data_IF_187333506132
#
_entry.id   IF_187333506132
#
_cell.length_a   1.000
_cell.length_b   1.000
_cell.length_c   1.000
_cell.angle_alpha   90.00
_cell.angle_beta   90.00
_cell.angle_gamma   90.00
#
_symmetry.space_group_name_H-M   'P 1'
#
loop_
_entity.id
_entity.type
_entity.pdbx_description
1 polymer ?
#
# COMPACT_ATOMS: atom_id res chain seq x y z
N UNK A 1 -25.68 38.82 -8.66
CA UNK A 1 -24.18 38.42 -8.93
C UNK A 1 -23.95 37.32 -7.64
N UNK A 2 -24.63 36.09 -7.79
CA UNK A 2 -24.21 34.68 -7.33
C UNK A 2 -22.92 34.17 -6.86
N UNK A 3 -22.88 34.27 -5.72
CA UNK A 3 -20.98 33.98 -4.95
C UNK A 3 -20.78 32.60 -5.17
N UNK A 4 -20.13 32.17 -6.05
CA UNK A 4 -19.89 30.83 -6.48
C UNK A 4 -18.59 30.54 -5.64
N UNK A 5 -18.91 29.40 -4.09
CA UNK A 5 -18.22 29.25 -3.07
C UNK A 5 -17.16 28.30 -3.92
N UNK A 6 -15.90 28.65 -4.18
CA UNK A 6 -14.96 26.94 -4.49
C UNK A 6 -15.14 26.36 -3.57
N UNK A 7 -15.51 25.12 -3.53
CA UNK A 7 -14.86 24.40 -2.54
C UNK A 7 -13.54 23.79 -2.70
N UNK A 8 -12.44 24.33 -1.67
CA UNK A 8 -11.48 23.74 -1.83
C UNK A 8 -11.12 22.19 -1.66
N UNK A 9 -10.85 21.85 -2.84
CA UNK A 9 -10.54 20.19 -3.29
C UNK A 9 -9.00 20.07 -2.74
N UNK A 10 -9.15 19.52 -1.42
CA UNK A 10 -7.85 19.51 -0.54
C UNK A 10 -7.50 18.26 -1.36
N UNK A 11 -6.09 18.36 -2.07
CA UNK A 11 -6.23 16.64 -2.22
C UNK A 11 -5.07 15.99 -0.95
N UNK A 12 -5.95 14.71 -0.47
CA UNK A 12 -5.25 14.35 0.44
C UNK A 12 -3.96 13.94 0.51
N UNK A 13 -3.10 14.34 1.47
CA UNK A 13 -1.86 14.20 1.84
C UNK A 13 -1.40 12.95 1.59
N UNK A 14 -1.20 12.16 0.76
CA UNK A 14 -0.77 11.16 0.33
C UNK A 14 0.50 10.77 0.17
N UNK A 15 1.44 10.17 1.39
CA UNK A 15 2.89 9.85 1.48
C UNK A 15 3.38 8.89 0.40
N UNK A 16 3.43 9.32 -0.41
CA UNK A 16 4.53 8.32 -2.35
C UNK A 16 5.22 9.10 -2.56
N UNK A 17 6.12 8.41 -3.31
CA UNK A 17 7.13 9.32 -4.10
C UNK A 17 6.64 10.08 -5.38
N UNK A 18 7.06 11.24 -5.54
CA UNK A 18 6.39 12.10 -6.49
C UNK A 18 6.06 11.45 -7.91
N UNK A 19 6.92 10.98 -8.16
CA UNK A 19 6.52 10.40 -9.54
C UNK A 19 5.86 9.67 -9.77
N UNK A 20 5.10 8.59 -8.78
CA UNK A 20 4.03 8.54 -8.83
C UNK A 20 2.59 9.59 -8.13
N UNK A 21 2.93 10.27 -7.28
CA UNK A 21 1.62 11.35 -7.04
C UNK A 21 1.06 11.78 -8.57
N UNK A 22 2.86 12.24 -9.59
CA UNK A 22 2.45 12.45 -10.84
C UNK A 22 0.70 11.67 -11.37
N UNK A 23 1.33 10.74 -11.66
CA UNK A 23 1.09 9.58 -12.34
C UNK A 23 -0.59 9.35 -11.86
N UNK A 24 -0.77 9.02 -10.52
CA UNK A 24 -1.60 8.47 -9.56
C UNK A 24 -2.78 9.65 -9.55
N UNK A 25 -2.25 10.94 -9.55
CA UNK A 25 -3.30 12.37 -9.40
C UNK A 25 -4.90 11.98 -9.65
N UNK A 26 -4.81 11.40 -10.71
CA UNK A 26 -6.27 11.90 -11.06
C UNK A 26 -6.64 10.41 -10.62
N UNK A 27 -6.21 9.32 -10.24
CA UNK A 27 -6.84 8.03 -9.96
C UNK A 27 -7.25 8.76 -7.92
N UNK A 28 -6.05 9.49 -7.28
CA UNK A 28 -6.21 9.82 -6.14
C UNK A 28 -7.72 11.03 -6.00
N UNK A 29 -7.88 11.49 -6.95
CA UNK A 29 -9.10 12.66 -6.93
C UNK A 29 -10.53 11.82 -7.54
N UNK A 30 -10.57 10.72 -8.21
CA UNK A 30 -11.60 9.86 -8.33
C UNK A 30 -12.48 10.02 -7.17
N UNK A 31 -13.99 9.67 -7.51
CA UNK A 31 -15.19 9.62 -6.56
C UNK A 31 -14.97 8.54 -5.77
N UNK A 32 -14.78 7.36 -6.09
CA UNK A 32 -14.23 5.81 -5.69
C UNK A 32 -12.81 5.93 -4.60
N UNK A 33 -12.37 6.55 -5.00
CA UNK A 33 -11.19 6.66 -4.00
C UNK A 33 -11.39 7.40 -2.91
N UNK A 34 -12.26 8.60 -2.90
CA UNK A 34 -12.70 9.03 -2.02
C UNK A 34 -13.52 8.69 -0.80
N UNK A 35 -14.67 7.99 -1.62
CA UNK A 35 -15.66 6.80 -1.06
C UNK A 35 -14.69 5.33 -0.23
N UNK A 36 -13.84 5.48 -0.83
CA UNK A 36 -12.92 4.00 0.17
C UNK A 36 -12.12 4.47 0.53
N UNK A 37 -11.55 6.00 0.79
CA UNK A 37 -11.20 6.51 2.10
C UNK A 37 -12.28 6.59 3.19
N UNK A 38 -13.17 7.02 3.00
CA UNK A 38 -14.16 7.29 4.18
C UNK A 38 -14.35 6.30 4.32
N UNK A 39 -14.99 4.98 3.81
CA UNK A 39 -15.00 3.90 3.99
C UNK A 39 -14.24 2.81 5.11
N UNK A 40 -12.82 2.93 4.45
CA UNK A 40 -11.18 2.34 5.72
C UNK A 40 -11.75 3.15 6.97
N UNK A 41 -11.86 4.61 6.98
CA UNK A 41 -11.76 5.49 8.15
C UNK A 41 -13.26 5.02 8.99
N UNK A 42 -14.26 5.03 8.71
CA UNK A 42 -15.55 4.48 9.10
C UNK A 42 -15.52 3.66 9.81
N UNK A 43 -14.56 2.44 9.22
CA UNK A 43 -14.47 1.05 9.72
C UNK A 43 -13.32 0.93 10.98
N UNK A 44 -12.56 1.46 10.57
CA UNK A 44 -11.24 2.32 11.87
C UNK A 44 -12.35 2.58 12.95
N UNK A 45 -12.64 3.70 13.01
CA UNK A 45 -13.57 4.52 13.47
C UNK A 45 -14.59 3.05 14.52
N UNK A 46 -15.56 2.55 13.75
CA UNK A 46 -16.06 1.73 14.18
C UNK A 46 -15.14 0.40 15.07
N UNK A 47 -14.03 0.36 15.45
CA UNK A 47 -13.01 -0.30 16.23
C UNK A 47 -12.97 -1.23 15.28
N UNK A 48 -13.11 -1.74 13.95
CA UNK A 48 -11.80 -2.72 13.30
C UNK A 48 -10.78 -2.34 13.10
N UNK A 49 -10.16 -3.81 13.14
CA UNK A 49 -8.64 -3.83 13.34
C UNK A 49 -8.53 -3.52 11.32
N UNK A 50 -7.33 -2.78 10.89
CA UNK A 50 -7.22 -2.46 9.82
C UNK A 50 -5.80 -2.45 9.65
N UNK A 51 -5.10 -3.40 8.97
CA UNK A 51 -3.97 -3.73 8.17
C UNK A 51 -3.50 -3.17 6.31
N UNK A 52 -2.06 -2.50 6.98
CA UNK A 52 -1.14 -2.48 7.31
C UNK A 52 -1.28 -1.15 7.85
N UNK A 53 -1.06 -0.39 8.84
CA UNK A 53 -1.32 1.21 9.72
C UNK A 53 -1.09 2.02 8.22
N UNK A 54 -2.22 2.67 8.62
CA UNK A 54 -2.52 3.88 7.11
C UNK A 54 -1.60 4.12 6.48
N UNK A 55 -0.36 5.00 7.39
CA UNK A 55 0.85 5.29 6.43
C UNK A 55 2.15 4.70 5.89
N UNK A 56 1.06 3.34 6.01
CA UNK A 56 2.26 1.78 5.15
C UNK A 56 1.40 1.30 3.89
N UNK A 57 0.05 1.74 3.77
CA UNK A 57 -0.32 1.37 2.78
C UNK A 57 -0.38 1.68 1.86
N UNK A 58 0.54 2.67 1.20
CA UNK A 58 0.97 3.03 -0.15
C UNK A 58 2.99 3.12 0.08
N UNK A 59 3.27 2.46 0.97
CA UNK A 59 4.84 1.69 0.62
C UNK A 59 5.38 1.78 -0.17
N UNK A 60 4.87 0.79 -0.81
CA UNK A 60 5.92 -0.01 -2.32
C UNK A 60 5.79 1.58 -3.41
N UNK A 61 4.77 2.33 -2.88
CA UNK A 61 4.77 3.42 -4.24
C UNK A 61 5.82 4.33 -3.37
N UNK A 62 6.28 4.65 -2.08
CA UNK A 62 6.89 5.17 -1.48
C UNK A 62 8.55 5.10 -1.83
N UNK A 63 8.41 4.01 -1.58
CA UNK A 63 9.86 3.43 -1.97
C UNK A 63 10.64 3.21 -3.10
N UNK A 64 9.62 2.99 -4.28
CA UNK A 64 10.21 2.50 -5.87
C UNK A 64 9.75 3.76 -6.27
N UNK A 65 10.83 4.85 -7.15
CA UNK A 65 10.13 6.00 -7.87
C UNK A 65 9.71 4.78 -9.20
N UNK A 66 8.69 5.67 -9.90
CA UNK A 66 8.01 4.79 -11.06
C UNK A 66 9.09 4.74 -11.72
N UNK A 67 10.01 5.45 -12.43
CA UNK A 67 11.31 4.99 -13.36
C UNK A 67 11.92 4.16 -12.88
N UNK A 68 12.05 3.68 -12.18
CA UNK A 68 12.64 2.75 -11.22
C UNK A 68 12.79 1.11 -11.42
N UNK A 69 11.01 1.34 -11.36
CA UNK A 69 10.36 0.18 -11.85
C UNK A 69 10.71 -0.80 -12.67
N UNK A 70 11.07 -2.28 -12.34
CA UNK A 70 11.64 -2.69 -13.30
C UNK A 70 10.54 -4.24 -13.28
N UNK A 71 10.35 -4.68 -12.42
CA UNK A 71 9.30 -5.80 -12.27
C UNK A 71 8.31 -5.75 -11.06
N UNK A 72 6.61 -6.07 -11.34
CA UNK A 72 5.59 -6.18 -10.37
C UNK A 72 5.36 -7.07 -9.85
N UNK A 73 5.12 -7.40 -8.75
CA UNK A 73 4.92 -8.69 -7.60
C UNK A 73 3.50 -8.16 -6.81
N UNK A 74 2.54 -8.45 -7.94
CA UNK A 74 1.19 -8.92 -7.23
C UNK A 74 1.01 -9.80 -6.22
N UNK A 75 0.83 -8.76 -5.17
CA UNK A 75 0.09 -10.12 -3.78
C UNK A 75 -1.50 -9.86 -4.15
N UNK A 76 -2.72 -10.91 -3.11
CA UNK A 76 -3.76 -10.90 -2.90
C UNK A 76 -4.22 -9.87 -2.37
N UNK A 77 -3.92 -10.01 -1.19
CA UNK A 77 -4.32 -9.41 0.36
C UNK A 77 -3.06 -8.94 0.95
N UNK A 78 -3.02 -7.88 1.99
CA UNK A 78 -1.95 -8.35 3.16
C UNK A 78 -2.39 -8.76 3.90
N UNK A 79 -0.78 -9.75 5.16
CA UNK A 79 -1.06 -10.32 6.11
C UNK A 79 -2.20 -9.96 6.88
N UNK A 80 -2.89 -10.46 7.55
CA UNK A 80 -3.93 -10.34 8.74
C UNK A 80 -3.16 -9.78 10.03
N UNK A 81 -2.16 -11.13 10.40
CA UNK A 81 -1.28 -10.75 11.51
C UNK A 81 -0.96 -9.71 11.92
N UNK A 82 -0.75 -9.05 13.21
CA UNK A 82 -0.54 -8.04 14.11
C UNK A 82 0.91 -7.93 13.83
N UNK A 83 1.75 -6.85 13.18
CA UNK A 83 2.77 -6.06 12.71
C UNK A 83 3.51 -7.08 11.65
N UNK A 84 2.26 -7.99 11.19
CA UNK A 84 2.95 -8.44 9.68
C UNK A 84 2.88 -7.68 8.37
N UNK A 85 1.90 -7.35 8.07
CA UNK A 85 1.58 -6.47 6.91
C UNK A 85 1.99 -4.93 7.26
N UNK A 86 3.36 -4.75 6.26
CA UNK A 86 4.01 -3.38 6.20
C UNK A 86 3.99 -2.62 4.97
N UNK A 87 2.93 -3.07 3.95
CA UNK A 87 3.09 -2.70 2.71
C UNK A 87 3.93 -2.66 1.29
N UNK A 88 4.15 -3.77 1.91
CA UNK A 88 4.98 -4.86 0.61
C UNK A 88 4.22 -6.18 0.56
N UNK A 89 3.89 -6.71 -0.46
CA UNK A 89 3.59 -7.88 -0.80
C UNK A 89 4.49 -8.92 -0.30
N UNK A 90 4.04 -9.77 0.06
CA UNK A 90 4.90 -11.20 0.24
C UNK A 90 6.03 -10.73 1.58
N UNK A 91 6.54 -9.44 2.49
CA UNK A 91 7.39 -8.87 3.04
C UNK A 91 7.04 -8.86 4.46
N UNK A 92 7.80 -9.02 5.62
CA UNK A 92 7.75 -8.66 7.11
C UNK A 92 8.46 -7.87 7.40
N UNK A 93 8.25 -7.40 8.66
CA UNK A 93 9.31 -6.57 9.18
C UNK A 93 10.35 -7.47 9.94
N UNK A 94 11.64 -7.50 10.35
CA UNK A 94 12.94 -7.99 10.92
C UNK A 94 11.98 -8.34 12.46
N UNK A 95 12.55 -9.61 12.40
CA UNK A 95 12.22 -10.03 14.13
C UNK A 95 10.46 -10.65 13.84
N UNK A 96 9.89 -10.83 12.59
CA UNK A 96 8.80 -11.38 12.49
C UNK A 96 8.95 -12.63 11.60
N UNK A 97 8.23 -13.54 12.14
CA UNK A 97 8.87 -14.97 11.31
C UNK A 97 8.16 -15.05 10.04
N UNK A 98 8.76 -15.69 9.43
CA UNK A 98 8.26 -15.50 7.37
C UNK A 98 7.04 -16.42 7.20
N UNK A 99 5.89 -15.74 7.13
CA UNK A 99 4.36 -16.45 6.78
C UNK A 99 4.85 -17.44 5.33
N UNK A 100 3.86 -18.89 5.81
CA UNK A 100 3.89 -19.94 4.44
C UNK A 100 4.21 -19.33 3.56
N UNK A 101 3.85 -18.45 2.49
CA UNK A 101 4.04 -18.08 1.34
C UNK A 101 5.38 -17.78 1.22
N UNK A 102 6.17 -16.75 1.93
CA UNK A 102 7.39 -16.34 1.90
C UNK A 102 8.26 -17.55 2.42
N UNK A 103 7.51 -18.18 3.24
CA UNK A 103 9.00 -19.77 3.40
C UNK A 103 8.60 -20.26 2.28
N UNK A 104 7.71 -20.59 0.91
CA UNK A 104 7.59 -21.07 -0.05
C UNK A 104 8.36 -20.21 -1.29
N UNK A 105 8.45 -19.09 -1.46
CA UNK A 105 9.28 -18.29 -1.94
C UNK A 105 10.50 -18.21 -1.85
N UNK A 106 10.83 -18.68 -0.98
CA UNK A 106 12.55 -18.87 -0.32
C UNK A 106 12.48 -20.73 -0.73
N UNK A 107 12.11 -21.54 -0.74
CA UNK A 107 12.35 -22.75 -1.43
C UNK A 107 12.39 -22.62 -2.75
N UNK A 108 11.56 -21.98 -3.23
CA UNK A 108 11.56 -21.64 -4.68
C UNK A 108 12.94 -20.90 -5.56
N UNK A 109 13.37 -19.49 -4.79
CA UNK A 109 14.76 -19.01 -4.81
C UNK A 109 15.80 -19.85 -4.66
N UNK A 110 15.68 -20.89 -3.69
CA UNK A 110 16.91 -21.86 -3.40
C UNK A 110 16.79 -22.65 -4.48
N UNK A 111 15.68 -23.47 -4.81
CA UNK A 111 15.61 -24.39 -6.14
C UNK A 111 15.73 -23.70 -7.40
N UNK A 112 15.38 -23.01 -7.75
CA UNK A 112 15.35 -22.54 -8.84
C UNK A 112 16.94 -21.43 -8.94
N UNK A 113 16.99 -20.90 -8.23
CA UNK A 113 18.49 -19.76 -8.35
C UNK A 113 19.78 -20.58 -7.69
N UNK A 114 19.29 -21.15 -6.63
CA UNK A 114 20.43 -21.60 -5.52
C UNK A 114 20.83 -20.32 -4.80
N UNK A 115 19.67 -19.99 -4.56
CA UNK A 115 19.72 -18.95 -3.41
C UNK A 115 18.93 -19.48 -2.17
N UNK A 116 20.07 -19.31 -0.92
CA UNK A 116 19.63 -20.19 0.25
C UNK A 116 19.38 -18.77 1.18
N UNK A 117 18.60 -18.88 2.24
CA UNK A 117 18.33 -17.88 3.06
C UNK A 117 18.55 -18.83 4.52
#
# INVERSE_FOLDING_TARGET
>A
MSDTTHAANTTPDIRIEDSWKTRLATQFAAAHMTALSQFLRSEKAAGKRIYPPGSQIFRAFDLTPFEQVKVVILGQDPYHGPGQAHGLSFSVGPGVAPPPSLQNIYKELASDLGIGH
#
